data_IF_496451809042
#
_entry.id   IF_496451809042
#
_cell.length_a   1.000
_cell.length_b   1.000
_cell.length_c   1.000
_cell.angle_alpha   90.00
_cell.angle_beta   90.00
_cell.angle_gamma   90.00
#
_symmetry.space_group_name_H-M   'P 1'
#
loop_
_entity.id
_entity.type
_entity.pdbx_description
1 polymer ?
#
# COMPACT_ATOMS: atom_id res chain seq x y z
N UNK A 1 -0.04 10.06 6.58
CA UNK A 1 -1.13 10.77 6.11
C UNK A 1 -1.93 9.41 5.74
N UNK A 2 -2.80 8.91 6.52
CA UNK A 2 -3.32 7.30 6.56
C UNK A 2 -4.18 7.15 5.02
N UNK A 3 -3.43 6.11 4.56
CA UNK A 3 -3.92 5.83 2.83
C UNK A 3 -5.42 5.61 3.10
N UNK A 4 -6.53 5.12 3.88
CA UNK A 4 -7.59 4.94 4.38
C UNK A 4 -8.01 6.35 4.10
N UNK A 5 -7.77 7.17 4.54
CA UNK A 5 -7.66 9.10 5.47
C UNK A 5 -7.78 9.35 3.55
N UNK A 6 -6.58 9.51 3.17
CA UNK A 6 -6.39 9.65 1.36
C UNK A 6 -7.34 9.19 0.70
N UNK A 7 -8.00 7.94 0.85
CA UNK A 7 -8.80 6.97 -0.32
C UNK A 7 -10.07 7.84 -0.32
N UNK A 8 -10.70 8.21 1.31
CA UNK A 8 -12.13 8.69 2.18
C UNK A 8 -11.97 10.30 1.43
N UNK A 9 -10.66 10.97 1.29
CA UNK A 9 -11.05 12.25 1.02
C UNK A 9 -10.95 12.25 -0.71
N UNK A 10 -10.17 11.21 -1.24
CA UNK A 10 -10.34 11.63 -2.32
C UNK A 10 -11.54 10.93 -3.29
N UNK A 11 -12.54 10.26 -2.56
CA UNK A 11 -14.02 10.10 -2.80
C UNK A 11 -14.89 11.32 -2.40
N UNK A 12 -14.85 11.75 -1.25
CA UNK A 12 -15.29 12.97 -0.80
C UNK A 12 -15.35 14.69 -2.64
N UNK A 13 -13.88 14.10 -2.70
CA UNK A 13 -13.48 15.58 -3.59
C UNK A 13 -14.10 14.55 -4.75
N UNK A 14 -14.37 13.77 -5.06
CA UNK A 14 -14.66 13.29 -6.08
C UNK A 14 -16.34 13.28 -6.55
N UNK A 15 -17.06 12.57 -5.20
CA UNK A 15 -18.34 13.05 -5.10
C UNK A 15 -18.87 14.71 -5.27
N UNK A 16 -17.99 15.49 -4.46
CA UNK A 16 -18.34 16.80 -4.73
C UNK A 16 -18.32 17.55 -5.95
N UNK A 17 -17.04 16.84 -6.72
CA UNK A 17 -16.98 17.64 -8.22
C UNK A 17 -18.15 16.93 -9.31
N UNK A 18 -18.62 15.69 -8.71
CA UNK A 18 -19.31 14.96 -9.88
C UNK A 18 -20.75 15.84 -9.26
N UNK A 19 -21.32 16.12 -7.95
CA UNK A 19 -22.60 16.21 -7.66
C UNK A 19 -22.84 18.13 -8.33
N UNK A 20 -21.49 19.15 -8.16
CA UNK A 20 -21.73 20.42 -8.95
C UNK A 20 -21.77 19.84 -10.35
N UNK A 21 -21.21 19.39 -10.76
CA UNK A 21 -21.26 18.65 -12.22
C UNK A 21 -23.00 18.46 -12.68
N UNK A 22 -23.52 18.31 -11.70
CA UNK A 22 -24.81 17.31 -11.64
C UNK A 22 -25.99 18.28 -11.36
N UNK A 23 -25.63 19.50 -10.57
CA UNK A 23 -26.41 20.33 -9.96
C UNK A 23 -26.39 21.77 -11.47
N UNK A 24 -25.23 21.54 -11.99
CA UNK A 24 -24.99 22.39 -13.28
C UNK A 24 -25.74 22.03 -14.73
N UNK A 25 -26.27 20.39 -14.45
CA UNK A 25 -26.60 19.83 -15.90
C UNK A 25 -28.12 20.65 -16.10
N UNK A 26 -28.44 20.69 -17.04
CA UNK A 26 -29.46 21.27 -17.78
C UNK A 26 -30.35 20.11 -17.70
N UNK A 27 -31.84 20.33 -17.62
CA UNK A 27 -32.67 19.19 -17.62
C UNK A 27 -33.13 18.68 -19.08
N UNK A 28 -32.62 19.25 -19.85
CA UNK A 28 -33.04 18.98 -21.60
C UNK A 28 -31.81 17.74 -21.77
N UNK A 29 -31.09 17.60 -21.19
CA UNK A 29 -30.06 16.41 -21.80
C UNK A 29 -30.09 14.93 -20.67
N UNK A 30 -30.67 13.90 -20.76
CA UNK A 30 -30.91 12.80 -21.08
C UNK A 30 -29.91 11.58 -19.88
N UNK A 31 -28.83 12.38 -19.85
CA UNK A 31 -27.55 11.16 -20.11
C UNK A 31 -26.65 11.63 -19.26
N UNK A 32 -26.95 12.72 -17.96
CA UNK A 32 -25.54 12.63 -16.32
C UNK A 32 -24.77 11.35 -16.51
N UNK A 33 -23.46 11.30 -16.27
CA UNK A 33 -22.94 10.08 -15.91
C UNK A 33 -22.38 10.64 -14.72
N UNK A 34 -23.38 10.20 -13.50
CA UNK A 34 -22.68 9.76 -12.44
C UNK A 34 -21.49 9.45 -12.15
N UNK A 35 -21.12 8.03 -12.83
CA UNK A 35 -19.70 7.74 -12.46
C UNK A 35 -18.33 8.56 -12.91
N UNK A 36 -18.14 9.75 -14.19
CA UNK A 36 -17.34 10.58 -14.56
C UNK A 36 -16.09 10.72 -13.25
N UNK A 37 -15.95 11.05 -12.05
CA UNK A 37 -15.33 11.79 -11.76
C UNK A 37 -15.11 10.35 -10.22
N UNK A 38 -15.78 9.18 -9.86
CA UNK A 38 -15.72 8.41 -9.22
C UNK A 38 -16.85 7.32 -9.46
N UNK A 39 -16.09 5.77 -9.29
CA UNK A 39 -17.12 4.78 -9.56
C UNK A 39 -17.92 4.08 -8.74
N UNK A 40 -19.27 3.89 -8.86
CA UNK A 40 -20.35 3.10 -7.56
C UNK A 40 -19.39 2.54 -6.55
N UNK A 41 -18.24 0.82 -7.61
CA UNK A 41 -17.61 0.23 -6.40
C UNK A 41 -16.12 1.31 -5.73
N UNK A 42 -16.37 2.51 -5.74
CA UNK A 42 -15.40 3.12 -5.34
C UNK A 42 -15.89 3.75 -4.09
N UNK A 43 -17.18 4.37 -4.25
CA UNK A 43 -18.50 4.69 -3.28
C UNK A 43 -18.70 3.74 -2.43
N UNK A 44 -18.67 2.65 -2.83
CA UNK A 44 -19.58 1.23 -2.45
C UNK A 44 -18.45 1.06 -0.96
N UNK A 45 -16.68 0.95 -1.90
CA UNK A 45 -15.87 0.69 -0.80
C UNK A 45 -15.68 1.76 0.29
N UNK A 46 -16.25 2.87 0.16
CA UNK A 46 -15.94 4.00 1.15
C UNK A 46 -16.74 4.01 1.95
N UNK A 47 -18.40 3.50 1.52
CA UNK A 47 -19.64 3.52 2.35
C UNK A 47 -19.55 2.31 2.80
N UNK A 48 -19.06 1.20 2.84
CA UNK A 48 -18.70 -0.10 3.96
C UNK A 48 -17.62 0.43 5.02
N UNK A 49 -16.61 1.10 5.29
CA UNK A 49 -15.22 2.09 5.62
C UNK A 49 -16.54 2.68 6.90
N UNK A 50 -17.34 3.65 5.91
CA UNK A 50 -18.37 4.66 6.99
C UNK A 50 -18.97 3.90 7.94
N UNK A 51 -19.69 2.91 7.33
CA UNK A 51 -20.80 2.28 7.91
C UNK A 51 -19.75 1.39 8.83
N UNK A 52 -18.91 0.86 8.64
CA UNK A 52 -18.11 -0.18 9.86
C UNK A 52 -17.80 0.80 11.13
N UNK A 53 -17.15 2.24 10.36
CA UNK A 53 -16.58 3.31 11.88
C UNK A 53 -17.52 3.64 12.25
N UNK A 54 -18.87 3.56 11.70
CA UNK A 54 -20.43 3.94 12.70
C UNK A 54 -20.82 3.05 13.41
N UNK A 55 -21.24 1.97 13.25
CA UNK A 55 -20.98 0.74 14.36
C UNK A 55 -19.96 0.27 15.52
N UNK A 56 -18.79 0.39 15.06
CA UNK A 56 -17.93 0.23 16.17
C UNK A 56 -17.53 1.64 17.02
N UNK A 57 -17.76 2.95 16.71
CA UNK A 57 -17.50 3.78 17.53
C UNK A 57 -18.31 4.96 17.89
N UNK A 58 -19.71 4.70 17.81
CA UNK A 58 -20.86 5.11 18.12
C UNK A 58 -20.58 6.93 17.02
N UNK A 59 -20.39 6.44 16.04
CA UNK A 59 -20.48 7.93 14.64
C UNK A 59 -21.44 8.14 14.39
N UNK A 60 -22.45 8.84 14.20
CA UNK A 60 -23.36 8.51 13.42
C UNK A 60 -23.22 9.08 11.60
N UNK A 61 -24.16 8.12 11.18
CA UNK A 61 -23.83 7.99 9.64
C UNK A 61 -25.71 8.15 9.30
N UNK A 62 -25.43 9.34 8.94
CA UNK A 62 -27.00 9.38 7.86
C UNK A 62 -27.62 8.53 7.11
N UNK A 63 -28.66 8.23 7.11
CA UNK A 63 -29.38 7.08 6.55
C UNK A 63 -29.33 7.11 4.81
N UNK A 64 -28.82 8.31 4.39
CA UNK A 64 -28.48 8.31 3.36
C UNK A 64 -27.42 7.88 2.39
N UNK A 65 -26.36 7.61 3.40
CA UNK A 65 -25.26 7.09 2.97
C UNK A 65 -25.38 5.79 3.69
N UNK A 66 -26.49 5.28 4.07
CA UNK A 66 -26.57 3.81 4.95
C UNK A 66 -27.30 3.12 3.82
N UNK A 67 -28.54 3.56 3.13
CA UNK A 67 -29.58 2.78 2.17
C UNK A 67 -29.10 2.56 0.54
N UNK A 68 -28.49 3.84 -0.14
CA UNK A 68 -28.06 4.38 -1.01
C UNK A 68 -27.05 3.43 -1.46
N UNK A 69 -27.06 2.67 -2.39
CA UNK A 69 -25.53 2.00 -2.95
C UNK A 69 -25.47 2.47 -4.14
N UNK A 70 -25.57 3.27 -5.20
CA UNK A 70 -25.15 4.37 -6.04
C UNK A 70 -25.01 5.42 -6.04
N UNK A 71 -23.88 6.10 -6.69
CA UNK A 71 -23.85 7.35 -6.81
C UNK A 71 -25.19 8.41 -7.06
N UNK A 72 -25.79 7.70 -7.87
CA UNK A 72 -27.07 8.68 -8.54
C UNK A 72 -28.34 8.15 -7.79
N UNK A 73 -28.52 7.24 -6.49
CA UNK A 73 -29.49 7.19 -5.76
C UNK A 73 -28.81 8.09 -4.58
N UNK A 74 -27.86 8.06 -4.10
CA UNK A 74 -27.45 8.93 -3.42
C UNK A 74 -27.56 10.68 -3.43
N UNK A 75 -27.25 10.87 -4.92
CA UNK A 75 -27.50 12.21 -5.29
C UNK A 75 -29.09 12.92 -5.17
N UNK A 76 -29.97 11.71 -6.10
CA UNK A 76 -31.64 12.10 -6.17
C UNK A 76 -32.23 11.99 -4.32
N UNK A 77 -31.68 11.33 -3.87
CA UNK A 77 -32.26 11.56 -2.49
C UNK A 77 -31.99 12.95 -1.14
N UNK A 78 -30.60 13.03 -1.50
CA UNK A 78 -29.94 14.10 -1.07
C UNK A 78 -30.68 15.31 -1.73
N UNK A 79 -30.62 15.60 -2.82
CA UNK A 79 -31.36 17.00 -3.67
C UNK A 79 -33.24 16.59 -3.03
N UNK A 80 -33.53 15.63 -3.27
CA UNK A 80 -35.31 15.68 -2.61
C UNK A 80 -35.30 16.15 -1.16
N UNK A 81 -34.35 16.07 -0.37
CA UNK A 81 -34.16 16.32 0.79
C UNK A 81 -33.62 17.81 1.48
N UNK A 82 -33.13 18.12 0.26
CA UNK A 82 -32.62 19.73 0.24
C UNK A 82 -33.99 20.48 0.09
N UNK A 83 -34.79 20.37 -0.77
CA UNK A 83 -36.00 20.93 -0.94
C UNK A 83 -35.84 22.20 -1.14
N UNK A 84 -35.82 22.76 -2.37
CA UNK A 84 -35.92 24.11 -3.11
C UNK A 84 -34.59 24.69 -2.80
N UNK A 85 -34.23 24.79 -1.67
CA UNK A 85 -33.41 26.14 -0.37
C UNK A 85 -32.09 25.17 -0.98
N UNK A 86 -31.22 26.24 -1.92
CA UNK A 86 -30.02 25.69 -2.04
C UNK A 86 -28.73 25.65 -0.88
N UNK A 87 -29.33 24.90 -0.49
CA UNK A 87 -28.25 25.02 0.71
C UNK A 87 -26.98 23.47 -0.07
N UNK A 88 -25.68 24.65 1.20
CA UNK A 88 -24.13 23.91 0.58
C UNK A 88 -24.45 22.10 0.67
N UNK A 89 -24.83 21.40 -0.20
CA UNK A 89 -25.17 19.98 -0.48
C UNK A 89 -23.76 19.56 -0.37
N UNK A 90 -22.64 19.98 -1.51
CA UNK A 90 -21.52 19.59 -1.00
C UNK A 90 -20.61 19.89 0.13
N UNK A 91 -21.56 21.11 0.73
CA UNK A 91 -21.08 21.11 2.23
C UNK A 91 -20.93 20.36 3.01
N UNK A 92 -22.38 19.59 2.69
CA UNK A 92 -22.93 18.16 3.32
C UNK A 92 -21.95 17.18 3.27
N UNK A 93 -21.58 16.60 2.09
CA UNK A 93 -20.79 15.83 1.67
C UNK A 93 -19.65 15.53 1.95
N UNK A 94 -18.88 17.23 2.39
CA UNK A 94 -17.48 17.11 3.06
C UNK A 94 -17.83 17.12 4.38
N UNK A 95 -18.89 17.32 4.80
CA UNK A 95 -18.98 17.66 6.70
C UNK A 95 -19.25 15.90 6.89
N UNK A 96 -20.06 15.31 6.68
CA UNK A 96 -19.67 13.47 6.56
C UNK A 96 -18.04 12.81 6.28
N UNK A 97 -18.22 12.93 5.82
CA UNK A 97 -16.57 12.91 4.95
C UNK A 97 -15.38 13.27 5.70
N UNK A 98 -15.18 14.79 6.35
CA UNK A 98 -14.27 14.93 7.25
C UNK A 98 -14.69 14.66 8.67
N UNK A 99 -16.13 14.06 9.10
CA UNK A 99 -15.90 13.75 10.77
C UNK A 99 -15.42 12.48 10.57
N UNK A 100 -15.58 11.44 9.40
CA UNK A 100 -14.40 10.21 9.40
C UNK A 100 -13.35 10.24 8.92
N UNK A 101 -12.84 11.04 8.30
CA UNK A 101 -11.45 11.38 8.13
C UNK A 101 -10.60 11.98 9.34
N UNK A 102 -11.26 12.87 10.09
CA UNK A 102 -10.56 13.23 11.47
C UNK A 102 -11.28 12.20 12.49
N UNK A 103 -11.76 11.42 12.42
CA UNK A 103 -11.75 10.30 13.26
C UNK A 103 -10.38 9.33 13.37
N UNK A 104 -10.52 8.94 12.01
CA UNK A 104 -9.17 8.28 11.24
C UNK A 104 -7.85 8.75 11.77
N UNK A 105 -7.97 10.18 11.50
CA UNK A 105 -6.63 10.62 11.88
C UNK A 105 -6.64 10.95 13.25
N UNK A 106 -7.15 11.14 14.05
CA UNK A 106 -7.05 10.89 15.52
C UNK A 106 -7.34 9.36 16.60
N UNK A 107 -7.49 8.63 15.56
CA UNK A 107 -8.05 7.39 16.68
C UNK A 107 -7.03 5.97 15.65
N UNK A 108 -6.85 6.17 14.22
CA UNK A 108 -5.86 5.32 13.81
C UNK A 108 -4.58 6.01 14.11
N UNK A 109 -3.94 6.13 15.32
CA UNK A 109 -2.56 6.27 15.19
C UNK A 109 -1.71 5.84 14.10
N UNK A 110 -1.61 6.60 13.06
CA UNK A 110 -0.54 5.89 11.71
C UNK A 110 0.99 6.28 13.01
N UNK A 111 0.92 5.10 13.67
CA UNK A 111 2.96 4.67 13.64
C UNK A 111 2.63 5.24 12.08
N UNK A 112 3.83 6.22 11.96
CA UNK A 112 4.57 7.03 10.76
C UNK A 112 5.16 5.74 11.20
N UNK A 113 4.86 4.59 10.38
CA UNK A 113 5.51 3.58 9.90
C UNK A 113 6.73 4.93 8.50
N UNK A 114 7.56 5.33 8.53
CA UNK A 114 8.42 5.72 7.85
C UNK A 114 7.67 5.03 6.43
N UNK A 115 7.28 6.11 5.45
CA UNK A 115 7.20 5.28 4.22
C UNK A 115 8.20 5.19 4.08
N UNK A 116 8.86 3.36 3.62
CA UNK A 116 9.96 3.46 2.99
C UNK A 116 10.09 3.59 1.63
N UNK A 117 9.52 4.37 0.63
CA UNK A 117 9.79 5.16 -0.15
C UNK A 117 11.22 4.51 -0.78
N UNK A 118 11.40 2.87 -1.58
CA UNK A 118 12.48 2.66 -2.39
C UNK A 118 12.65 3.15 -3.65
N UNK A 119 13.55 4.43 -3.84
CA UNK A 119 14.00 5.13 -4.87
C UNK A 119 15.18 3.96 -5.40
N UNK A 120 14.93 3.58 -6.75
CA UNK A 120 15.73 2.50 -7.24
C UNK A 120 16.60 3.65 -7.89
N UNK A 121 18.21 3.42 -7.98
CA UNK A 121 19.19 4.26 -8.09
C UNK A 121 19.31 3.94 -9.85
N UNK A 122 19.43 5.04 -10.35
CA UNK A 122 19.13 4.93 -11.87
C UNK A 122 19.75 3.61 -12.49
N UNK A 123 21.36 3.57 -12.05
CA UNK A 123 22.16 2.37 -12.84
C UNK A 123 21.44 1.03 -12.30
N UNK A 124 20.56 0.93 -11.62
CA UNK A 124 19.70 -0.17 -11.46
C UNK A 124 18.37 0.07 -11.75
N UNK A 125 17.76 0.33 -12.98
CA UNK A 125 16.97 0.39 -13.41
C UNK A 125 16.68 -1.13 -14.46
N UNK A 126 15.92 -2.41 -13.93
CA UNK A 126 16.49 -3.33 -14.35
C UNK A 126 14.36 -3.18 -14.59
N UNK A 127 13.32 -3.04 -15.29
CA UNK A 127 12.23 -3.53 -15.22
C UNK A 127 11.38 -4.26 -14.50
N UNK A 128 12.24 -5.25 -14.03
CA UNK A 128 11.50 -6.16 -13.34
C UNK A 128 11.36 -5.55 -11.57
N UNK A 129 11.97 -4.76 -11.36
CA UNK A 129 12.16 -4.39 -9.77
C UNK A 129 11.10 -3.03 -9.51
N UNK A 130 10.97 -2.07 -10.77
CA UNK A 130 9.78 -1.34 -10.42
C UNK A 130 8.62 -1.83 -10.59
N UNK A 131 8.55 -3.22 -11.42
CA UNK A 131 7.26 -3.62 -11.89
C UNK A 131 6.55 -4.98 -10.69
N UNK A 132 7.81 -4.68 -9.58
CA UNK A 132 7.61 -5.47 -8.49
C UNK A 132 7.30 -4.71 -7.36
N UNK A 133 7.81 -3.70 -7.50
CA UNK A 133 7.39 -2.79 -6.39
C UNK A 133 5.96 -2.20 -6.65
N UNK A 134 5.27 -2.09 -7.81
CA UNK A 134 4.42 -1.83 -8.25
C UNK A 134 2.92 -2.57 -8.62
N UNK A 135 3.41 -4.00 -7.92
CA UNK A 135 2.94 -5.00 -8.32
C UNK A 135 2.94 -5.53 -6.96
N UNK A 136 3.33 -5.21 -5.50
CA UNK A 136 3.42 -5.41 -4.38
C UNK A 136 1.84 -3.95 -3.74
N UNK A 137 2.20 -2.91 -4.15
CA UNK A 137 0.98 -1.92 -3.86
C UNK A 137 -0.77 -2.47 -4.48
N UNK A 138 -0.70 -2.81 -6.12
CA UNK A 138 -1.86 -3.16 -6.54
C UNK A 138 -2.76 -4.09 -6.22
N UNK A 139 -1.86 -5.02 -5.59
CA UNK A 139 -2.12 -6.49 -4.98
C UNK A 139 -2.58 -6.38 -3.54
N UNK A 140 -1.92 -5.38 -2.71
CA UNK A 140 -2.75 -5.00 -1.53
C UNK A 140 -3.70 -4.19 -1.73
N UNK A 141 -4.31 -3.35 -2.45
CA UNK A 141 -5.12 -2.79 -3.23
C UNK A 141 -6.49 -3.57 -3.41
N UNK A 142 -5.98 -4.52 -3.98
CA UNK A 142 -7.03 -5.34 -4.73
C UNK A 142 -7.69 -6.54 -4.08
N UNK A 143 -7.09 -6.58 -2.79
CA UNK A 143 -7.29 -7.90 -1.73
C UNK A 143 -6.69 -9.01 -2.14
N UNK A 144 -5.75 -9.16 -3.02
CA UNK A 144 -4.88 -10.40 -3.38
C UNK A 144 -3.60 -10.65 -2.36
N UNK A 145 -4.10 -10.73 -0.97
CA UNK A 145 -2.63 -10.75 -0.09
C UNK A 145 -1.66 -11.60 -0.45
N UNK A 146 -1.96 -12.54 -0.49
CA UNK A 146 -1.20 -14.03 -1.25
C UNK A 146 -0.03 -13.12 -2.30
N UNK A 147 -1.00 -12.93 -3.14
CA UNK A 147 0.30 -12.54 -4.45
C UNK A 147 1.04 -10.99 -3.70
N UNK A 148 0.21 -10.32 -2.92
CA UNK A 148 0.84 -9.22 -2.64
C UNK A 148 2.54 -9.75 -2.00
N UNK A 149 2.23 -10.60 -1.30
CA UNK A 149 3.83 -11.28 -0.19
C UNK A 149 4.56 -11.76 -0.91
N UNK A 150 4.00 -12.42 -2.36
CA UNK A 150 5.00 -13.23 -3.48
C UNK A 150 5.52 -11.84 -4.31
N UNK A 151 5.17 -11.05 -4.46
CA UNK A 151 5.57 -9.61 -4.90
C UNK A 151 6.67 -9.12 -3.89
N UNK A 152 6.33 -9.04 -2.56
CA UNK A 152 7.32 -8.46 -1.70
C UNK A 152 8.95 -9.45 -1.79
N UNK A 153 8.71 -10.75 -1.95
CA UNK A 153 9.41 -11.82 -1.95
C UNK A 153 10.07 -11.61 -3.17
N UNK A 154 9.38 -11.40 -4.17
CA UNK A 154 10.49 -11.27 -5.62
C UNK A 154 11.21 -10.17 -5.98
N UNK A 155 10.90 -8.68 -4.92
CA UNK A 155 11.02 -7.96 -5.29
C UNK A 155 12.22 -8.08 -4.64
N UNK A 156 12.60 -8.59 -3.62
CA UNK A 156 13.89 -8.53 -2.26
C UNK A 156 14.78 -9.56 -3.85
N UNK A 157 14.52 -10.81 -3.93
CA UNK A 157 15.28 -11.19 -4.59
C UNK A 157 16.27 -10.49 -6.06
N UNK A 158 15.04 -9.70 -6.51
CA UNK A 158 15.23 -8.74 -7.95
C UNK A 158 16.64 -8.14 -7.79
N UNK A 159 16.33 -7.16 -6.31
CA UNK A 159 17.33 -6.18 -5.75
C UNK A 159 18.90 -6.82 -5.39
N UNK A 160 18.43 -8.21 -4.58
CA UNK A 160 19.58 -9.08 -4.47
C UNK A 160 20.47 -9.78 -5.91
N UNK A 161 19.87 -10.09 -6.70
CA UNK A 161 20.27 -10.40 -7.86
C UNK A 161 21.26 -9.54 -8.64
N UNK A 162 20.33 -8.25 -8.74
CA UNK A 162 20.74 -6.96 -9.37
C UNK A 162 22.20 -6.48 -9.20
N UNK A 163 22.63 -6.28 -6.93
CA UNK A 163 23.41 -5.87 -7.21
C UNK A 163 24.51 -6.67 -7.01
N UNK A 164 24.22 -8.24 -6.52
CA UNK A 164 25.35 -9.29 -6.88
C UNK A 164 26.27 -9.34 -8.11
N UNK A 165 24.91 -9.18 -9.35
CA UNK A 165 25.75 -9.12 -11.17
C UNK A 165 26.33 -8.04 -11.14
N UNK A 166 26.17 -6.64 -10.53
CA UNK A 166 26.97 -5.48 -11.07
C UNK A 166 28.11 -5.25 -10.12
N UNK A 167 28.20 -6.68 -9.00
CA UNK A 167 29.40 -6.17 -8.08
C UNK A 167 30.13 -7.51 -8.87
N UNK A 168 29.84 -8.30 -10.28
CA UNK A 168 30.53 -9.17 -10.61
C UNK A 168 30.66 -10.93 -10.23
N UNK A 169 29.82 -10.52 -9.42
CA UNK A 169 29.45 -11.80 -8.71
C UNK A 169 27.69 -13.02 -10.05
N UNK A 170 28.93 -13.39 -10.90
CA UNK A 170 28.27 -14.21 -12.10
C UNK A 170 27.79 -15.76 -11.53
N UNK A 171 27.95 -16.07 -10.51
CA UNK A 171 27.60 -17.81 -9.95
C UNK A 171 26.05 -17.92 -9.66
N UNK A 172 25.46 -16.83 -10.06
CA UNK A 172 23.70 -17.11 -9.22
C UNK A 172 23.36 -17.47 -10.20
N UNK A 173 22.33 -18.76 -9.25
CA UNK A 173 21.39 -19.25 -10.31
C UNK A 173 19.65 -18.63 -10.05
N UNK A 174 19.13 -18.61 -11.53
CA UNK A 174 17.79 -18.55 -11.20
C UNK A 174 16.96 -19.18 -10.29
N UNK A 175 17.32 -20.56 -9.37
CA UNK A 175 17.46 -21.13 -8.39
C UNK A 175 17.26 -21.03 -7.06
N UNK A 176 17.93 -19.77 -7.40
CA UNK A 176 18.56 -19.36 -5.73
C UNK A 176 18.17 -19.03 -4.90
N UNK A 177 17.66 -19.62 -3.50
CA UNK A 177 16.69 -19.15 -2.83
C UNK A 177 17.30 -17.58 -2.22
N UNK A 178 15.82 -17.06 -1.67
CA UNK A 178 15.96 -15.55 -1.00
C UNK A 178 17.31 -16.03 0.00
N UNK A 179 16.95 -16.47 0.84
CA UNK A 179 18.27 -16.63 2.06
C UNK A 179 19.42 -16.51 1.33
N UNK A 180 19.62 -17.06 0.76
CA UNK A 180 21.00 -17.74 0.15
C UNK A 180 21.47 -16.24 -0.72
N UNK A 181 21.10 -15.78 -1.82
CA UNK A 181 20.77 -14.07 -2.54
C UNK A 181 21.21 -13.26 -1.31
N UNK A 182 20.60 -12.97 -0.32
CA UNK A 182 20.66 -11.96 0.57
C UNK A 182 21.87 -12.41 1.70
N UNK A 183 22.38 -13.86 1.94
CA UNK A 183 23.12 -13.68 2.68
C UNK A 183 24.87 -13.39 1.69
N UNK A 184 24.80 -14.18 0.60
CA UNK A 184 25.85 -13.46 -0.55
C UNK A 184 26.14 -12.30 -0.76
N UNK A 185 24.91 -11.64 -0.95
CA UNK A 185 24.97 -9.88 -1.10
C UNK A 185 25.40 -9.14 0.02
N UNK A 186 24.95 -9.54 1.35
CA UNK A 186 25.25 -8.76 2.60
C UNK A 186 27.04 -9.18 2.96
N UNK A 187 27.50 -10.24 2.37
CA UNK A 187 28.62 -10.72 2.58
C UNK A 187 29.93 -9.51 1.20
N UNK A 188 28.88 -8.78 0.30
CA UNK A 188 29.55 -8.62 -0.43
C UNK A 188 29.40 -6.68 -0.38
N UNK A 189 28.75 -6.62 0.81
CA UNK A 189 28.38 -5.67 1.29
C UNK A 189 28.95 -4.84 2.70
N UNK A 190 29.77 -5.74 2.91
CA UNK A 190 30.51 -5.79 4.14
C UNK A 190 29.42 -5.32 5.86
N UNK A 191 28.19 -6.50 5.52
CA UNK A 191 27.15 -6.29 6.39
C UNK A 191 27.51 -7.55 7.24
N UNK A 192 28.19 -8.25 7.13
CA UNK A 192 27.82 -9.66 8.12
C UNK A 192 28.34 -9.23 9.11
N UNK A 193 27.89 -10.17 10.05
CA UNK A 193 28.34 -10.33 11.56
C UNK A 193 29.71 -10.26 12.48
N UNK A 194 30.76 -10.91 10.96
CA UNK A 194 31.50 -11.17 11.04
C UNK A 194 32.88 -10.09 10.83
N UNK A 195 32.52 -8.85 10.71
CA UNK A 195 32.69 -7.89 10.53
C UNK A 195 33.19 -6.95 11.34
N UNK A 196 34.47 -7.13 11.89
CA UNK A 196 34.97 -6.09 13.22
C UNK A 196 34.39 -5.02 12.79
N UNK A 197 34.71 -4.21 12.11
CA UNK A 197 34.14 -2.48 11.90
C UNK A 197 32.77 -2.48 11.92
N UNK A 198 31.71 -3.07 11.85
CA UNK A 198 30.63 -2.64 12.00
C UNK A 198 30.03 -2.96 13.84
N UNK A 199 29.72 -2.10 13.80
CA UNK A 199 28.95 -1.50 15.50
C UNK A 199 28.20 -3.17 15.80
N UNK A 200 28.29 -3.23 17.35
CA UNK A 200 27.71 -4.38 17.69
C UNK A 200 26.00 -4.54 17.38
N UNK A 201 25.70 -2.74 17.23
CA UNK A 201 23.72 -2.39 17.88
C UNK A 201 23.55 -2.82 16.30
N UNK A 202 24.30 -2.71 15.20
CA UNK A 202 24.11 -2.46 13.76
C UNK A 202 24.20 -4.01 12.86
N UNK A 203 24.85 -4.89 14.00
CA UNK A 203 24.98 -6.35 13.87
C UNK A 203 23.58 -6.66 14.16
N UNK A 204 23.12 -6.61 15.28
CA UNK A 204 21.82 -7.17 16.08
C UNK A 204 20.97 -6.74 14.59
N UNK A 205 20.72 -5.22 14.90
CA UNK A 205 19.99 -4.97 13.27
C UNK A 205 20.22 -5.94 12.18
N UNK A 206 20.72 -5.81 11.20
CA UNK A 206 21.44 -6.93 10.66
C UNK A 206 21.16 -8.45 10.38
N UNK A 207 21.36 -8.98 11.42
CA UNK A 207 20.99 -10.81 12.12
C UNK A 207 19.47 -10.29 12.32
N UNK A 208 18.84 -9.58 12.55
CA UNK A 208 17.19 -9.01 12.65
C UNK A 208 16.67 -9.59 11.18
N UNK A 209 17.58 -8.56 10.38
CA UNK A 209 16.55 -8.50 8.77
C UNK A 209 16.96 -9.96 8.39
N UNK A 210 18.00 -10.54 8.67
CA UNK A 210 17.87 -12.13 7.97
C UNK A 210 16.95 -13.13 8.12
N UNK A 211 16.14 -13.21 9.66
CA UNK A 211 14.97 -13.61 9.96
C UNK A 211 14.09 -13.26 9.49
N UNK A 212 13.61 -11.85 9.12
CA UNK A 212 12.86 -11.06 8.37
C UNK A 212 12.93 -11.96 6.90
N UNK A 213 13.89 -12.08 6.60
CA UNK A 213 14.04 -13.01 5.47
C UNK A 213 13.66 -13.92 5.26
N UNK A 214 14.40 -15.10 5.98
CA UNK A 214 14.00 -16.59 6.24
C UNK A 214 12.56 -16.69 6.17
N UNK A 215 11.63 -15.57 6.87
CA UNK A 215 10.22 -15.01 6.90
C UNK A 215 9.53 -15.18 5.59
N UNK A 216 9.96 -14.21 5.02
CA UNK A 216 9.64 -13.69 3.61
C UNK A 216 9.59 -14.84 2.45
N UNK A 217 10.66 -15.96 3.01
CA UNK A 217 10.81 -17.08 1.76
C UNK A 217 9.69 -18.07 1.98
N UNK A 218 9.21 -18.23 3.27
CA UNK A 218 8.86 -19.65 3.79
C UNK A 218 7.35 -19.13 3.79
N UNK A 219 6.80 -18.11 4.21
CA UNK A 219 5.27 -17.65 3.83
C UNK A 219 4.32 -18.27 3.25
N UNK A 220 5.31 -18.64 1.25
CA UNK A 220 4.23 -18.86 0.77
C UNK A 220 4.18 -20.54 0.64
N UNK A 221 4.96 -21.47 1.81
CA UNK A 221 4.84 -22.66 1.54
C UNK A 221 4.05 -23.17 2.83
N UNK A 222 2.99 -21.81 3.47
CA UNK A 222 1.64 -22.13 4.04
C UNK A 222 1.03 -22.39 3.04
N UNK A 223 0.34 -22.25 1.81
CA UNK A 223 -0.06 -22.14 0.86
C UNK A 223 -0.17 -23.56 0.10
N UNK A 224 0.94 -24.55 0.38
CA UNK A 224 1.37 -25.03 -1.18
C UNK A 224 1.46 -26.12 -1.13
N UNK A 225 2.35 -26.83 0.16
CA UNK A 225 2.31 -28.02 0.25
C UNK A 225 1.74 -28.87 1.83
N UNK A 226 1.07 -29.81 1.86
CA UNK A 226 0.92 -31.06 2.79
C UNK A 226 1.00 -30.71 4.10
N UNK A 227 -0.07 -31.08 4.84
CA UNK A 227 -0.53 -31.07 6.38
C UNK A 227 0.14 -29.98 7.54
N UNK A 228 0.25 -28.89 6.68
CA UNK A 228 0.01 -27.56 7.69
C UNK A 228 -0.77 -26.81 7.08
N UNK A 229 -2.22 -26.58 8.11
CA UNK A 229 -3.01 -25.60 7.90
C UNK A 229 -2.66 -24.40 6.90
N UNK A 230 -3.63 -24.27 5.58
CA UNK A 230 -3.48 -23.59 4.61
C UNK A 230 -3.99 -21.93 5.42
N UNK A 231 -2.80 -21.03 6.47
CA UNK A 231 -3.73 -20.13 6.22
C UNK A 231 -3.32 -18.74 5.96
N UNK A 232 -4.62 -18.45 4.78
CA UNK A 232 -4.76 -17.68 4.18
C UNK A 232 -4.61 -15.99 4.82
N UNK A 233 -3.16 -15.58 4.33
CA UNK A 233 -3.05 -14.09 4.46
C UNK A 233 -4.33 -13.11 4.60
N UNK A 234 -4.18 -12.74 5.39
CA UNK A 234 -5.00 -11.39 6.07
C UNK A 234 -3.99 -9.77 5.38
N UNK A 235 -5.10 -8.56 5.09
CA UNK A 235 -4.45 -7.42 5.21
C UNK A 235 -3.16 -7.44 5.96
N UNK A 236 -3.13 -7.32 7.53
CA UNK A 236 -2.09 -6.82 8.10
C UNK A 236 -0.72 -7.91 8.27
N UNK A 237 -1.07 -9.22 7.40
CA UNK A 237 0.00 -10.22 7.05
C UNK A 237 0.68 -9.54 5.89
N UNK A 238 -0.13 -9.25 4.98
CA UNK A 238 0.25 -9.07 3.39
C UNK A 238 0.93 -7.27 3.56
N UNK A 239 0.40 -6.32 5.08
CA UNK A 239 1.20 -5.27 4.60
C UNK A 239 2.98 -5.49 5.49
N UNK A 240 2.70 -6.10 6.40
CA UNK A 240 3.86 -6.66 7.26
C UNK A 240 5.08 -7.25 6.36
N UNK A 241 4.82 -7.76 5.25
CA UNK A 241 5.68 -8.50 4.29
C UNK A 241 6.19 -7.43 3.45
N UNK A 242 5.17 -6.60 2.61
CA UNK A 242 5.16 -5.64 1.81
C UNK A 242 6.59 -4.44 2.41
N UNK A 243 6.17 -3.69 3.82
CA UNK A 243 6.89 -3.19 4.46
C UNK A 243 8.05 -3.54 4.65
N UNK A 244 8.02 -5.00 5.24
CA UNK A 244 9.57 -5.41 5.68
C UNK A 244 10.41 -5.78 4.19
N UNK A 245 9.69 -6.25 2.72
CA UNK A 245 10.60 -6.34 1.79
C UNK A 245 10.91 -4.59 1.42
N UNK A 246 10.54 -3.48 1.84
CA UNK A 246 10.65 -1.98 0.91
C UNK A 246 11.82 -2.21 1.80
N UNK A 247 11.74 -1.74 3.36
CA UNK A 247 12.57 -1.50 4.43
C UNK A 247 14.29 -2.51 3.89
N UNK A 248 14.18 -3.45 3.61
CA UNK A 248 15.06 -4.34 3.20
C UNK A 248 15.82 -3.74 2.01
N UNK A 249 15.16 -3.87 1.25
CA UNK A 249 15.47 -3.49 -0.25
C UNK A 249 16.04 -1.88 0.19
N UNK A 250 15.09 -0.57 0.17
CA UNK A 250 15.67 0.34 0.44
C UNK A 250 16.96 0.50 1.70
N UNK A 251 17.60 -0.12 2.51
CA UNK A 251 18.59 -0.15 3.36
C UNK A 251 19.87 -0.66 1.99
N UNK A 252 19.30 -2.15 1.52
CA UNK A 252 20.73 -2.69 0.35
C UNK A 252 20.63 -1.73 -0.53
N UNK A 253 19.66 -0.93 -1.25
CA UNK A 253 20.62 -0.13 -2.14
C UNK A 253 21.19 1.31 -1.50
N UNK A 254 20.90 2.00 -0.72
CA UNK A 254 21.51 3.13 0.26
C UNK A 254 23.04 2.58 0.72
N UNK A 255 22.88 1.41 1.24
CA UNK A 255 24.13 0.49 1.10
C UNK A 255 25.30 0.52 0.53
N UNK A 256 24.38 0.22 -0.79
CA UNK A 256 25.71 0.13 -2.33
C UNK A 256 26.05 1.07 -3.05
N UNK A 257 24.49 2.27 -2.71
CA UNK A 257 25.04 3.56 -3.38
C UNK A 257 26.53 4.33 -2.62
N UNK A 258 26.29 4.21 -1.33
CA UNK A 258 27.56 4.67 -0.66
C UNK A 258 28.92 4.37 -0.74
N UNK A 259 28.23 2.77 -0.89
CA UNK A 259 29.84 1.95 -1.06
C UNK A 259 30.30 2.50 -2.36
N UNK A 260 29.66 2.99 -3.35
CA UNK A 260 30.21 2.86 -4.56
C UNK A 260 30.64 4.64 -4.42
N UNK A 261 29.93 5.56 -4.21
CA UNK A 261 30.23 6.77 -3.85
C UNK A 261 31.65 7.40 -3.54
N UNK A 262 32.24 5.99 -2.41
CA UNK A 262 33.49 6.25 -1.47
C UNK A 262 34.20 5.31 -2.41
N UNK A 263 33.88 4.69 -3.56
CA UNK A 263 35.14 3.87 -3.78
C UNK A 263 35.86 4.99 -5.17
N UNK A 264 34.88 5.82 -5.22
CA UNK A 264 35.30 6.85 -6.58
C UNK A 264 35.87 8.20 -5.63
N UNK A 265 36.00 8.37 -4.46
CA UNK A 265 36.39 9.23 -3.67
C UNK A 265 37.66 8.86 -2.95
#
# INVERSE_FOLDING_TARGET
>A
MNNTVRFIDSVKENLILTYEEYENYSYNDSNFDFNKYISDSDYLKARMILRKLSKENEIELPETYEVNRSIKELFQDISYASGYSQQNTAGRIAMIFNKYSTYLEDNLYEVEIVKVECEIPKELTYRGIQSDLLKCETRISDGDFAGAITSAKTLVEGVCKEILVIKGIDTISDTDSLPKLYTDLTKQLNLNSANPKLDNSLKEITSGLNKVIKGLAEVRNLSGDSHAKIITPSFHHAVLAVNAAKTVTSFLFHTYEYQKEKQFN
#
